data_IF_690654933200
#
_entry.id   IF_690654933200
#
_cell.length_a   1.000
_cell.length_b   1.000
_cell.length_c   1.000
_cell.angle_alpha   90.00
_cell.angle_beta   90.00
_cell.angle_gamma   90.00
#
_symmetry.space_group_name_H-M   'P 1'
#
loop_
_entity.id
_entity.type
_entity.pdbx_description
1 polymer ?
#
# COMPACT_ATOMS: atom_id res chain seq x y z
N UNK A 1 -2.65 -2.79 18.58
CA UNK A 1 -3.75 -3.19 17.72
C UNK A 1 -4.19 -4.25 17.23
N UNK A 2 -4.01 -5.27 16.71
CA UNK A 2 -4.07 -5.94 14.66
C UNK A 2 -5.85 -5.86 14.75
N UNK A 3 -6.05 -5.27 14.33
CA UNK A 3 -7.39 -4.96 13.45
C UNK A 3 -8.06 -6.63 13.34
N UNK A 4 -8.80 -7.07 13.86
CA UNK A 4 -9.69 -8.12 14.08
C UNK A 4 -10.00 -8.39 12.35
N UNK A 5 -9.64 -9.49 11.90
CA UNK A 5 -9.97 -9.48 10.23
C UNK A 5 -11.39 -10.31 10.05
N UNK A 6 -12.01 -9.14 9.32
CA UNK A 6 -13.81 -9.43 9.32
C UNK A 6 -13.69 -11.25 8.38
N UNK A 7 -12.94 -11.17 8.00
CA UNK A 7 -12.93 -12.17 6.77
C UNK A 7 -13.22 -13.79 7.00
N UNK A 8 -12.33 -13.49 8.62
CA UNK A 8 -12.19 -15.20 9.49
C UNK A 8 -12.96 -15.96 8.88
N UNK A 9 -14.53 -15.76 9.10
CA UNK A 9 -15.66 -16.39 9.23
C UNK A 9 -15.66 -17.14 7.62
N UNK A 10 -15.62 -16.69 6.98
CA UNK A 10 -15.91 -16.77 5.60
C UNK A 10 -15.23 -17.36 5.25
N UNK A 11 -13.32 -17.25 5.55
CA UNK A 11 -12.32 -17.99 5.02
C UNK A 11 -12.26 -19.51 6.24
N UNK A 12 -13.16 -19.68 6.99
CA UNK A 12 -13.07 -21.33 8.12
C UNK A 12 -13.89 -21.91 6.87
N UNK A 13 -15.35 -21.45 6.26
CA UNK A 13 -16.33 -21.40 6.15
C UNK A 13 -16.54 -23.49 5.15
N UNK A 14 -15.04 -23.08 4.24
CA UNK A 14 -15.25 -24.33 3.69
C UNK A 14 -14.73 -25.31 4.14
N UNK A 15 -13.89 -25.15 5.32
CA UNK A 15 -12.80 -26.25 5.60
C UNK A 15 -13.67 -26.56 6.85
N UNK A 16 -14.69 -26.16 7.82
CA UNK A 16 -15.82 -26.47 8.61
C UNK A 16 -16.55 -27.20 7.97
N UNK A 17 -16.96 -26.84 6.79
CA UNK A 17 -18.15 -28.00 5.94
C UNK A 17 -17.97 -28.21 5.51
N UNK A 18 -16.34 -28.80 4.37
CA UNK A 18 -15.81 -30.00 4.41
C UNK A 18 -15.51 -31.21 5.07
N UNK A 19 -15.21 -31.04 6.68
CA UNK A 19 -14.41 -31.47 7.81
C UNK A 19 -15.60 -31.78 8.21
N UNK A 20 -16.90 -31.14 8.10
CA UNK A 20 -18.18 -31.91 8.78
C UNK A 20 -18.69 -32.92 7.91
N UNK A 21 -18.85 -32.70 6.29
CA UNK A 21 -19.22 -33.60 5.74
C UNK A 21 -18.65 -34.85 5.56
N UNK A 22 -17.01 -34.66 5.22
CA UNK A 22 -16.53 -35.90 5.71
C UNK A 22 -16.70 -36.93 6.80
N UNK A 23 -17.04 -36.11 8.09
CA UNK A 23 -17.10 -37.00 9.25
C UNK A 23 -18.95 -37.07 9.35
N UNK A 24 -20.14 -36.74 8.71
CA UNK A 24 -21.20 -37.12 8.98
C UNK A 24 -21.14 -38.78 7.97
N UNK A 25 -20.50 -38.32 6.29
CA UNK A 25 -19.70 -39.50 5.41
C UNK A 25 -19.32 -40.93 6.00
N UNK A 26 -18.63 -40.39 7.00
CA UNK A 26 -17.69 -41.52 7.54
C UNK A 26 -19.09 -42.53 9.07
N UNK A 27 -19.63 -41.57 9.57
CA UNK A 27 -20.29 -41.77 10.64
C UNK A 27 -21.46 -42.75 9.26
N UNK A 28 -22.32 -41.93 8.96
CA UNK A 28 -23.42 -42.74 7.76
C UNK A 28 -22.54 -43.77 7.28
N UNK A 29 -21.67 -44.37 6.80
CA UNK A 29 -20.95 -45.47 6.18
C UNK A 29 -20.91 -46.85 7.58
N UNK A 30 -20.30 -46.41 8.91
CA UNK A 30 -20.53 -47.21 9.89
C UNK A 30 -21.55 -47.71 10.37
N UNK A 31 -22.60 -46.74 10.29
CA UNK A 31 -23.86 -47.12 10.62
C UNK A 31 -25.01 -48.03 9.85
N UNK A 32 -24.51 -47.85 8.43
CA UNK A 32 -25.08 -48.86 7.23
C UNK A 32 -24.81 -50.10 7.36
N UNK A 33 -25.16 -50.72 7.52
CA UNK A 33 -25.21 -52.74 7.34
C UNK A 33 -25.10 -53.28 5.70
N UNK A 34 -25.54 -52.70 5.07
CA UNK A 34 -26.02 -52.95 3.38
C UNK A 34 -25.77 -51.89 2.78
N UNK A 35 -25.34 -51.60 1.91
CA UNK A 35 -25.06 -50.45 0.81
C UNK A 35 -25.72 -50.92 -0.58
N UNK A 36 -26.40 -49.93 -0.89
CA UNK A 36 -26.72 -49.99 -2.27
C UNK A 36 -26.33 -49.18 -3.32
N UNK A 37 -26.25 -49.35 -4.64
CA UNK A 37 -25.19 -49.33 -5.81
C UNK A 37 -25.33 -47.64 -5.85
N UNK A 38 -26.26 -47.19 -5.93
CA UNK A 38 -26.65 -45.33 -5.47
C UNK A 38 -26.11 -45.15 -4.50
N UNK A 39 -25.98 -45.18 -2.93
CA UNK A 39 -25.45 -44.87 -2.10
C UNK A 39 -24.00 -45.20 -2.31
N UNK A 40 -23.06 -45.94 -2.85
CA UNK A 40 -21.95 -45.96 -2.54
C UNK A 40 -21.63 -44.81 -4.10
N UNK A 41 -22.55 -45.04 -4.77
CA UNK A 41 -21.80 -43.29 -5.84
C UNK A 41 -21.91 -42.04 -5.09
N UNK A 42 -22.78 -41.75 -4.51
CA UNK A 42 -22.94 -40.69 -3.75
C UNK A 42 -22.02 -40.83 -2.70
N UNK A 43 -21.68 -41.57 -1.70
CA UNK A 43 -20.71 -41.50 -1.21
C UNK A 43 -19.14 -40.95 -1.61
N UNK A 44 -18.99 -41.23 -2.80
CA UNK A 44 -17.75 -41.08 -3.70
C UNK A 44 -17.98 -39.58 -3.60
N UNK A 45 -18.93 -39.50 -3.95
CA UNK A 45 -19.09 -37.62 -4.75
C UNK A 45 -19.13 -36.75 -3.10
N UNK A 46 -19.26 -37.26 -2.38
CA UNK A 46 -19.96 -36.69 -1.19
C UNK A 46 -18.23 -36.58 -0.64
N UNK A 47 -17.55 -37.83 -0.35
CA UNK A 47 -15.75 -37.54 -0.30
C UNK A 47 -14.94 -36.83 -0.46
N UNK A 48 -15.56 -36.83 -2.70
CA UNK A 48 -14.49 -35.88 -3.26
C UNK A 48 -14.76 -34.30 -3.39
N UNK A 49 -16.55 -33.84 -3.04
CA UNK A 49 -16.55 -32.82 -2.42
C UNK A 49 -16.02 -32.33 -1.06
N UNK A 50 -16.41 -33.21 -0.23
CA UNK A 50 -15.47 -32.72 1.49
C UNK A 50 -14.21 -32.14 1.22
N UNK A 51 -13.40 -33.13 0.34
CA UNK A 51 -11.76 -33.09 -0.29
C UNK A 51 -11.64 -31.70 -0.75
N UNK A 52 -12.28 -31.48 -1.76
CA UNK A 52 -12.33 -30.22 -2.62
C UNK A 52 -12.83 -28.75 -1.80
N UNK A 53 -13.80 -28.76 -0.71
CA UNK A 53 -13.33 -27.76 0.57
C UNK A 53 -12.88 -27.86 0.97
N UNK A 54 -12.37 -28.49 1.49
CA UNK A 54 -11.29 -28.81 2.65
C UNK A 54 -9.99 -28.19 1.99
N UNK A 55 -10.01 -28.71 0.77
CA UNK A 55 -8.31 -27.76 0.34
C UNK A 55 -8.52 -26.31 -0.20
N UNK A 56 -9.80 -26.29 0.02
CA UNK A 56 -10.33 -24.67 -0.57
C UNK A 56 -10.18 -23.83 0.84
N UNK A 57 -10.10 -24.32 1.84
CA UNK A 57 -10.23 -23.55 2.86
C UNK A 57 -9.22 -23.81 3.42
N UNK A 58 -7.87 -24.87 3.21
CA UNK A 58 -6.64 -24.58 3.37
C UNK A 58 -5.71 -23.28 2.28
N UNK A 59 -6.14 -23.60 1.20
CA UNK A 59 -5.35 -22.66 0.02
C UNK A 59 -5.97 -21.12 0.58
N UNK A 60 -7.31 -20.57 1.17
CA UNK A 60 -7.69 -19.59 1.16
C UNK A 60 -6.64 -18.81 2.86
N UNK A 61 -6.45 -20.09 4.17
CA UNK A 61 -5.57 -19.83 4.85
C UNK A 61 -4.51 -18.91 3.96
N UNK A 62 -3.63 -20.03 3.45
CA UNK A 62 -2.35 -19.97 3.49
C UNK A 62 -1.98 -18.43 2.63
N UNK A 63 -3.45 -18.09 1.70
CA UNK A 63 -3.28 -16.15 0.97
C UNK A 63 -3.29 -15.28 2.42
N UNK A 64 -2.33 -15.20 3.51
CA UNK A 64 -2.51 -13.97 3.81
C UNK A 64 -0.94 -12.92 3.16
N UNK A 65 -1.51 -11.75 2.76
CA UNK A 65 -0.16 -11.20 2.73
C UNK A 65 0.52 -10.60 3.81
N UNK A 66 1.54 -11.32 3.24
CA UNK A 66 2.70 -10.57 4.77
C UNK A 66 3.12 -9.27 4.62
N UNK A 67 2.93 -8.39 5.51
CA UNK A 67 2.51 -6.79 5.16
C UNK A 67 4.56 -7.05 5.64
N UNK A 68 4.71 -6.03 4.69
CA UNK A 68 6.50 -5.56 4.32
C UNK A 68 7.01 -5.29 5.68
N UNK A 69 7.91 -5.75 5.65
CA UNK A 69 9.02 -5.63 7.45
C UNK A 69 9.12 -3.97 7.56
N UNK A 70 8.47 -3.58 8.19
CA UNK A 70 8.90 -1.93 8.53
C UNK A 70 9.83 -1.58 9.11
N UNK A 71 11.07 -0.48 8.80
CA UNK A 71 11.63 0.26 9.12
C UNK A 71 11.37 1.20 10.07
N UNK A 72 12.35 1.89 11.23
CA UNK A 72 12.14 3.08 11.81
C UNK A 72 13.34 4.33 10.75
N UNK A 73 12.72 5.35 10.16
CA UNK A 73 13.43 5.88 9.33
C UNK A 73 14.33 6.73 10.61
N UNK A 74 15.36 6.90 10.29
CA UNK A 74 16.19 7.13 10.50
C UNK A 74 16.26 9.46 9.86
N UNK A 75 15.99 9.88 10.82
CA UNK A 75 15.84 11.45 10.60
C UNK A 75 15.11 12.50 11.99
N UNK A 76 14.97 13.56 11.76
CA UNK A 76 14.20 14.36 13.08
C UNK A 76 12.60 14.45 12.28
N UNK A 77 11.75 14.52 13.44
CA UNK A 77 10.15 14.97 12.71
C UNK A 77 10.20 16.36 12.96
N UNK A 78 9.57 16.90 11.44
CA UNK A 78 10.10 18.70 11.36
C UNK A 78 8.53 18.95 10.17
N UNK A 79 8.55 19.93 9.65
CA UNK A 79 7.21 20.78 9.49
C UNK A 79 8.17 22.12 8.83
N UNK A 80 8.74 22.53 7.48
CA UNK A 80 8.56 23.51 6.76
C UNK A 80 8.00 24.03 5.80
N UNK A 81 7.83 24.76 5.38
CA UNK A 81 6.95 25.48 4.18
C UNK A 81 8.00 27.20 3.82
N UNK A 82 7.74 27.25 2.63
CA UNK A 82 8.76 28.08 2.19
C UNK A 82 8.02 29.38 2.62
N UNK A 83 8.86 30.23 2.84
CA UNK A 83 8.09 31.49 3.86
C UNK A 83 7.34 32.20 2.56
N UNK A 84 7.72 32.54 1.22
CA UNK A 84 7.36 33.25 0.42
C UNK A 84 6.19 32.84 -0.57
N UNK A 85 5.51 32.08 0.24
CA UNK A 85 3.88 31.55 -0.52
C UNK A 85 2.96 32.06 0.34
N UNK A 86 1.94 32.18 -0.79
CA UNK A 86 0.72 33.14 -0.41
C UNK A 86 -0.57 31.73 0.70
N UNK A 87 -0.82 32.76 1.62
CA UNK A 87 -1.53 31.97 2.72
C UNK A 87 -2.50 30.72 2.40
N UNK A 88 -3.29 31.24 1.37
CA UNK A 88 -3.70 30.27 0.74
C UNK A 88 -3.28 28.80 0.12
N UNK A 89 -2.43 28.67 -0.63
CA UNK A 89 -1.13 27.67 -0.84
C UNK A 89 -0.86 27.38 0.32
N UNK A 90 -0.13 27.87 1.26
CA UNK A 90 0.32 27.40 2.91
C UNK A 90 -0.62 26.29 3.34
N UNK A 91 -1.73 26.93 3.72
CA UNK A 91 -2.84 26.24 4.06
C UNK A 91 -3.44 24.69 3.61
N UNK A 92 -3.51 25.05 1.98
CA UNK A 92 -3.57 23.96 1.31
C UNK A 92 -2.52 23.14 0.89
N UNK A 93 -1.04 23.20 1.27
CA UNK A 93 -0.15 22.40 1.65
C UNK A 93 -0.08 22.12 2.39
N UNK A 94 -0.80 22.72 3.86
CA UNK A 94 -0.33 22.22 5.09
C UNK A 94 -1.17 21.00 5.73
N UNK A 95 -2.62 21.08 4.64
CA UNK A 95 -3.22 20.32 5.27
C UNK A 95 -3.41 19.01 4.03
N UNK A 96 -2.92 18.88 2.96
CA UNK A 96 -2.47 18.32 1.82
C UNK A 96 -1.38 17.08 2.46
N UNK A 97 -0.45 17.61 3.33
CA UNK A 97 0.45 17.07 3.82
C UNK A 97 0.36 16.14 4.57
N UNK A 98 -0.63 16.80 5.63
CA UNK A 98 -1.28 16.06 6.77
C UNK A 98 -1.82 15.00 6.34
N UNK A 99 -3.05 15.30 5.73
CA UNK A 99 -4.24 14.39 4.99
C UNK A 99 -3.30 12.91 4.21
N UNK A 100 -1.83 13.24 3.75
CA UNK A 100 -0.87 12.50 3.06
C UNK A 100 -0.47 11.59 4.07
N UNK A 101 0.04 12.18 5.11
CA UNK A 101 0.96 11.21 5.94
C UNK A 101 -0.21 10.57 7.40
N UNK A 102 -1.49 11.12 7.36
CA UNK A 102 -2.25 10.43 8.48
C UNK A 102 -3.36 9.07 7.67
N UNK A 103 -3.27 8.80 6.52
CA UNK A 103 -3.98 8.42 5.79
C UNK A 103 -3.35 7.56 4.76
N UNK A 104 -2.30 7.09 4.46
CA UNK A 104 -1.59 6.38 3.93
C UNK A 104 -0.25 6.07 4.51
N UNK A 105 0.77 5.18 4.15
CA UNK A 105 1.86 4.61 4.69
C UNK A 105 3.13 5.28 4.43
N UNK A 106 2.84 7.33 3.89
CA UNK A 106 4.14 7.90 3.57
C UNK A 106 4.40 8.48 5.28
N UNK A 107 5.67 8.59 5.34
CA UNK A 107 6.57 9.03 6.56
C UNK A 107 7.33 10.40 6.11
N UNK A 108 7.90 10.59 5.06
CA UNK A 108 8.40 11.54 4.51
C UNK A 108 7.39 12.02 3.31
N UNK A 109 7.35 13.65 3.37
CA UNK A 109 7.18 14.09 2.16
C UNK A 109 7.53 15.59 1.80
N UNK A 110 7.99 15.22 0.06
CA UNK A 110 8.42 16.74 0.13
C UNK A 110 8.15 17.18 -1.42
N UNK A 111 7.77 18.72 -1.29
CA UNK A 111 7.10 19.10 -2.55
C UNK A 111 7.81 20.19 -3.09
N UNK A 112 8.14 19.94 -4.35
CA UNK A 112 9.00 20.51 -5.48
C UNK A 112 8.41 20.44 -6.22
N UNK A 113 8.45 22.44 -6.85
CA UNK A 113 7.86 23.34 -7.59
C UNK A 113 8.33 24.10 -8.21
N UNK A 114 8.70 24.04 -9.35
CA UNK A 114 9.51 25.56 -10.01
C UNK A 114 10.44 25.76 -9.72
N UNK A 115 11.27 24.30 -9.54
CA UNK A 115 12.81 24.74 -8.54
C UNK A 115 12.78 25.13 -7.35
N UNK A 116 11.65 24.79 -6.76
CA UNK A 116 11.95 25.41 -5.31
C UNK A 116 11.02 24.22 -4.36
N UNK A 117 11.72 24.14 -3.06
CA UNK A 117 11.37 23.33 -2.22
C UNK A 117 10.29 23.93 -1.35
N UNK A 118 8.64 23.87 -1.58
CA UNK A 118 8.18 24.53 -1.07
C UNK A 118 7.57 23.85 0.24
N UNK A 119 7.35 22.70 0.45
CA UNK A 119 7.30 21.74 2.11
C UNK A 119 7.78 20.56 2.29
N UNK A 120 8.90 20.69 3.31
CA UNK A 120 8.88 18.93 3.98
C UNK A 120 8.29 19.12 4.98
N UNK A 121 7.73 17.73 5.19
CA UNK A 121 6.71 17.84 6.37
C UNK A 121 7.01 15.53 6.84
N UNK A 122 7.43 15.54 8.17
CA UNK A 122 7.02 14.31 8.40
C UNK A 122 8.48 13.71 8.71
N UNK A 123 9.14 12.24 8.63
CA UNK A 123 10.60 12.30 8.86
C UNK A 123 11.42 12.95 8.44
N UNK A 124 12.30 13.86 8.42
CA UNK A 124 13.00 14.81 7.17
C UNK A 124 15.07 14.35 7.84
N UNK A 125 15.53 14.13 6.53
CA UNK A 125 17.00 13.99 6.58
C UNK A 125 17.65 15.53 6.55
N UNK A 126 18.90 15.53 7.14
CA UNK A 126 19.53 16.45 7.25
C UNK A 126 19.45 17.82 6.02
N UNK A 127 19.88 17.17 5.06
CA UNK A 127 19.77 17.97 3.63
C UNK A 127 18.02 18.39 3.11
N UNK A 128 17.73 19.86 2.86
CA UNK A 128 16.97 20.14 2.24
C UNK A 128 16.84 20.01 0.91
N UNK A 129 17.90 20.22 0.11
CA UNK A 129 17.98 20.79 -1.16
C UNK A 129 17.44 19.47 -1.75
N UNK A 130 16.68 19.89 -2.99
CA UNK A 130 16.30 18.23 -4.18
C UNK A 130 16.95 18.92 -5.39
N UNK A 131 17.72 18.02 -5.71
CA UNK A 131 18.36 18.43 -6.98
C UNK A 131 17.88 17.12 -7.78
N UNK A 132 17.12 17.56 -8.77
CA UNK A 132 16.03 16.57 -9.74
C UNK A 132 16.83 16.03 -10.50
N UNK A 133 16.98 14.67 -10.17
CA UNK A 133 17.68 13.71 -10.98
C UNK A 133 16.96 12.92 -12.20
N UNK A 134 17.64 11.71 -12.46
CA UNK A 134 16.97 11.36 -13.87
C UNK A 134 15.49 10.84 -13.64
N UNK A 135 14.91 10.63 -12.64
CA UNK A 135 13.97 10.14 -12.42
C UNK A 135 12.55 11.03 -11.67
N UNK A 136 12.87 11.88 -11.48
CA UNK A 136 12.27 13.32 -11.27
C UNK A 136 11.80 14.45 -12.73
N UNK A 137 13.38 14.47 -12.92
CA UNK A 137 12.85 14.78 -14.22
C UNK A 137 12.24 13.91 -15.63
N UNK A 138 11.95 12.83 -15.48
CA UNK A 138 11.22 11.97 -16.30
C UNK A 138 9.68 12.22 -15.88
N UNK A 139 9.71 12.37 -14.10
CA UNK A 139 8.10 12.45 -13.81
C UNK A 139 7.62 13.75 -14.27
N UNK A 140 8.45 14.83 -14.36
CA UNK A 140 8.30 16.68 -15.33
C UNK A 140 7.82 15.76 -16.68
N UNK A 141 8.64 15.67 -17.38
CA UNK A 141 8.78 15.54 -18.98
C UNK A 141 7.29 14.82 -19.23
N UNK A 142 7.70 13.79 -18.59
CA UNK A 142 6.07 12.33 -18.81
C UNK A 142 4.89 13.16 -18.06
N UNK A 143 4.94 13.70 -17.23
CA UNK A 143 3.69 13.96 -16.58
C UNK A 143 3.10 12.19 -15.91
N UNK A 144 3.50 11.49 -15.81
CA UNK A 144 3.45 10.00 -15.18
C UNK A 144 3.96 10.22 -13.79
N UNK A 145 3.13 9.25 -12.69
CA UNK A 145 3.73 8.69 -11.56
C UNK A 145 4.64 7.84 -11.71
N UNK A 146 6.14 8.17 -10.93
CA UNK A 146 6.68 6.78 -10.72
C UNK A 146 7.08 6.41 -8.81
N UNK A 147 6.77 4.98 -9.19
CA UNK A 147 6.74 4.56 -8.29
C UNK A 147 8.06 3.35 -7.57
N UNK A 148 8.85 3.62 -6.82
CA UNK A 148 9.87 2.92 -6.70
C UNK A 148 9.45 1.98 -5.49
N UNK A 149 9.50 0.25 -5.47
CA UNK A 149 8.75 -0.51 -4.81
C UNK A 149 9.90 -0.36 -3.71
N UNK A 150 11.28 -0.37 -4.04
CA UNK A 150 12.15 -0.74 -3.28
C UNK A 150 13.63 -0.33 -3.20
N UNK A 151 13.65 1.10 -2.63
CA UNK A 151 13.96 2.07 -3.40
C UNK A 151 16.17 1.81 -3.14
N UNK A 152 16.09 0.92 -2.27
CA UNK A 152 17.44 0.09 -1.82
C UNK A 152 18.33 -0.80 -3.40
N UNK A 153 17.08 -1.37 -4.16
CA UNK A 153 17.49 -1.68 -5.23
C UNK A 153 18.25 -0.86 -6.44
N UNK A 154 17.54 0.55 -6.27
CA UNK A 154 17.63 1.40 -7.50
C UNK A 154 19.30 2.30 -6.97
N UNK A 155 20.14 2.11 -8.49
CA UNK A 155 21.60 2.82 -8.43
C UNK A 155 21.18 4.42 -8.26
N UNK A 156 19.95 4.90 -8.87
CA UNK A 156 19.94 6.35 -8.89
C UNK A 156 18.96 6.64 -7.73
N UNK A 157 18.66 6.02 -6.64
CA UNK A 157 18.94 6.37 -5.27
C UNK A 157 19.41 7.47 -4.36
N UNK A 158 20.04 8.13 -5.09
CA UNK A 158 21.26 9.28 -4.38
C UNK A 158 20.23 9.79 -4.90
N UNK A 159 19.22 10.45 -5.81
CA UNK A 159 18.87 11.83 -6.12
C UNK A 159 17.59 11.81 -5.15
N UNK A 160 17.59 10.99 -3.61
CA UNK A 160 16.46 10.77 -2.65
C UNK A 160 17.19 11.45 -1.36
N UNK A 161 18.36 11.80 -1.73
CA UNK A 161 19.65 12.17 -0.18
C UNK A 161 18.79 13.07 0.30
N UNK A 162 17.79 13.91 -0.25
CA UNK A 162 16.67 14.86 1.00
C UNK A 162 15.69 14.01 1.68
N UNK A 163 15.83 12.36 1.25
CA UNK A 163 14.00 11.47 2.43
C UNK A 163 15.78 11.24 3.27
N UNK A 164 14.72 10.70 4.48
CA UNK A 164 15.51 9.79 5.38
C UNK A 164 16.58 8.61 4.53
N UNK A 165 17.71 8.02 5.12
CA UNK A 165 18.76 7.60 4.18
C UNK A 165 18.18 5.74 4.11
N UNK A 166 17.54 5.37 5.23
CA UNK A 166 16.75 4.06 5.09
C UNK A 166 15.32 4.17 4.46
N UNK A 167 14.86 5.36 3.70
CA UNK A 167 13.41 5.19 3.30
C UNK A 167 13.50 3.85 2.06
N UNK A 168 12.35 3.21 1.89
CA UNK A 168 12.03 1.55 1.58
C UNK A 168 11.54 2.11 0.30
N UNK A 169 10.56 2.86 0.07
CA UNK A 169 9.76 2.84 -1.16
C UNK A 169 9.76 4.78 -1.12
N UNK A 170 9.42 4.86 -2.55
CA UNK A 170 9.13 6.37 -3.10
C UNK A 170 8.38 6.64 -4.28
N UNK A 171 7.31 7.44 -3.92
CA UNK A 171 6.27 7.63 -5.31
C UNK A 171 6.66 9.02 -5.29
N UNK A 172 7.26 9.15 -6.93
CA UNK A 172 7.20 10.89 -7.29
C UNK A 172 5.97 10.62 -7.79
N UNK A 173 4.81 11.80 -7.79
CA UNK A 173 3.93 12.23 -8.14
C UNK A 173 3.45 13.49 -8.93
N UNK A 174 3.49 13.72 -10.09
CA UNK A 174 3.72 15.21 -10.57
C UNK A 174 2.67 16.15 -9.94
N UNK A 175 2.45 17.50 -9.80
CA UNK A 175 1.57 17.89 -9.21
C UNK A 175 1.52 19.19 -10.66
N UNK A 176 0.77 18.88 -11.81
CA UNK A 176 0.59 19.47 -12.78
C UNK A 176 2.17 19.48 -13.83
N UNK A 177 1.98 20.73 -14.61
CA UNK A 177 3.46 20.83 -15.33
C UNK A 177 4.88 20.99 -15.14
N UNK A 178 4.78 21.61 -13.19
CA UNK A 178 6.27 22.29 -13.03
C UNK A 178 6.46 21.44 -11.54
N UNK A 179 5.30 21.03 -10.80
CA UNK A 179 5.62 19.88 -9.83
C UNK A 179 5.92 18.77 -9.57
N UNK A 180 6.51 18.33 -8.75
CA UNK A 180 6.71 17.25 -8.04
C UNK A 180 6.19 16.73 -6.64
N UNK A 181 5.30 16.24 -6.31
CA UNK A 181 4.57 15.61 -4.98
C UNK A 181 5.47 14.08 -4.65
N UNK A 182 7.10 14.37 -3.86
CA UNK A 182 7.83 13.03 -3.58
C UNK A 182 7.19 12.58 -2.36
N UNK A 183 7.18 11.48 -2.15
CA UNK A 183 6.38 10.71 -0.72
C UNK A 183 7.28 9.57 -0.18
N UNK A 184 7.80 9.52 1.04
CA UNK A 184 8.97 8.58 1.18
C UNK A 184 8.05 7.49 2.33
N UNK A 185 8.21 6.03 2.26
CA UNK A 185 7.21 5.22 3.00
C UNK A 185 8.81 3.97 3.58
N UNK A 186 8.47 3.59 4.88
CA UNK A 186 9.37 3.33 5.72
C UNK A 186 9.48 1.57 5.65
N UNK A 187 8.31 0.87 4.66
CA UNK A 187 8.40 -0.09 4.11
C UNK A 187 8.55 -0.37 2.41
N UNK A 188 9.21 -1.78 2.08
CA UNK A 188 9.06 -2.04 0.41
C UNK A 188 7.71 -2.05 0.37
N UNK A 189 7.10 -1.94 -0.88
CA UNK A 189 5.60 -2.31 -1.51
C UNK A 189 4.52 -1.66 -0.84
N UNK A 190 4.50 -0.98 -0.02
CA UNK A 190 3.57 -0.82 1.04
C UNK A 190 2.31 0.13 0.50
N UNK A 191 2.38 1.09 -0.63
CA UNK A 191 1.28 1.91 -1.26
C UNK A 191 0.59 0.76 -1.75
N UNK A 192 -0.52 1.12 -1.62
CA UNK A 192 -1.62 0.45 -2.21
C UNK A 192 -2.41 1.15 -3.31
N UNK A 193 -2.97 0.54 -4.22
CA UNK A 193 -4.06 1.34 -5.49
C UNK A 193 -4.75 2.26 -4.53
N UNK A 194 -5.39 1.97 -3.58
CA UNK A 194 -5.93 3.03 -3.14
C UNK A 194 -5.12 4.47 -2.45
N UNK A 195 -3.66 3.95 -2.07
CA UNK A 195 -3.07 4.80 -1.67
C UNK A 195 -2.56 5.66 -2.87
N UNK A 196 -2.40 5.34 -4.21
CA UNK A 196 -2.08 5.82 -5.27
C UNK A 196 -3.10 6.50 -5.72
N UNK A 197 -4.21 6.26 -5.67
CA UNK A 197 -5.17 7.44 -6.12
C UNK A 197 -5.50 8.34 -5.16
N UNK A 198 -5.79 8.24 -3.78
CA UNK A 198 -5.61 9.37 -3.12
C UNK A 198 -4.58 10.56 -3.16
N UNK A 199 -3.02 9.95 -3.62
CA UNK A 199 -1.75 10.63 -3.69
C UNK A 199 -2.64 11.04 -5.16
N UNK A 200 -2.77 10.87 -6.21
CA UNK A 200 -2.83 11.51 -7.61
C UNK A 200 -4.00 12.53 -7.06
N UNK A 201 -5.33 12.07 -6.96
CA UNK A 201 -6.61 13.52 -6.61
C UNK A 201 -5.58 14.62 -5.39
N UNK A 202 -5.01 14.09 -4.42
CA UNK A 202 -4.31 15.46 -3.82
C UNK A 202 -3.72 16.06 -4.53
N UNK A 203 -2.68 15.55 -5.83
CA UNK A 203 -1.59 16.10 -6.64
C UNK A 203 -2.25 17.01 -7.35
N UNK A 204 -3.40 16.78 -7.69
CA UNK A 204 -4.48 17.02 -8.90
C UNK A 204 -5.14 18.00 -8.41
N UNK A 205 -5.54 18.53 -7.05
CA UNK A 205 -5.94 19.51 -6.17
C UNK A 205 -4.91 20.63 -5.46
N UNK A 206 -3.51 20.34 -5.49
CA UNK A 206 -2.52 20.92 -5.69
C UNK A 206 -2.12 21.56 -6.73
N UNK A 207 -2.25 21.26 -7.93
CA UNK A 207 -2.04 21.73 -9.27
C UNK A 207 -3.30 22.98 -9.76
N UNK A 208 -3.77 22.30 -9.06
CA UNK A 208 -5.11 23.71 -9.47
C UNK A 208 -5.24 24.69 -8.55
N UNK A 209 -4.85 24.60 -7.27
CA UNK A 209 -4.22 25.49 -6.24
C UNK A 209 -2.82 26.26 -6.48
N UNK A 210 -2.09 25.61 -7.59
CA UNK A 210 -0.69 26.50 -7.60
C UNK A 210 -0.62 27.00 -8.54
N UNK A 211 -1.55 26.59 -9.56
CA UNK A 211 -1.70 26.91 -10.67
C UNK A 211 -2.69 28.31 -10.88
N UNK A 212 -3.58 28.80 -9.83
CA UNK A 212 -4.08 29.88 -10.23
C UNK A 212 -4.02 31.13 -8.74
N UNK A 213 -2.70 30.71 -8.06
CA UNK A 213 -2.06 31.73 -7.01
C UNK A 213 -0.82 32.48 -8.02
#
# INVERSE_FOLDING_TARGET
>A
MTKSDPNIVLRRLPLVVGGLGALLLLVNRLLTPELTNSQARGDVLGVVLSAVLILTGLIWQQVQPRSPDTVELIGEEGFFLAPDLPETVKTELAWASRLLLTNTVTRSLVVYYQGQVLLRRGILAPKSEVIPGTILKRVLETQKPIYLVALYVYPGKIEFDYLPENTQGVICQPIGKEGVLILGANAPRSYTKQDETWIEGIADKLAVTMGNG
#
